data_IF_410132301614
#
_entry.id   IF_410132301614
#
_cell.length_a   1.000
_cell.length_b   1.000
_cell.length_c   1.000
_cell.angle_alpha   90.00
_cell.angle_beta   90.00
_cell.angle_gamma   90.00
#
_symmetry.space_group_name_H-M   'P 1'
#
loop_
_entity.id
_entity.type
_entity.pdbx_description
1 polymer ?
#
# COMPACT_ATOMS: atom_id res chain seq x y z
N UNK A 1 -11.52 -9.30 2.68
CA UNK A 1 -11.12 -7.96 3.54
C UNK A 1 -12.09 -7.27 4.11
N UNK A 2 -11.69 -6.78 5.35
CA UNK A 2 -12.46 -6.09 6.24
C UNK A 2 -11.72 -5.38 6.71
N UNK A 3 -12.34 -3.63 6.80
CA UNK A 3 -11.87 -2.61 7.40
C UNK A 3 -12.74 -1.63 8.30
N UNK A 4 -11.60 -1.77 9.46
CA UNK A 4 -12.79 -0.77 10.88
C UNK A 4 -11.81 0.01 11.39
N UNK A 5 -12.70 0.98 11.19
CA UNK A 5 -12.41 2.22 11.78
C UNK A 5 -12.31 2.28 13.07
N UNK A 6 -10.80 2.67 13.79
CA UNK A 6 -10.59 2.83 15.35
C UNK A 6 -10.33 3.79 15.53
N UNK A 7 -10.95 4.94 15.13
CA UNK A 7 -10.76 6.75 15.51
C UNK A 7 -9.64 6.80 15.28
N UNK A 8 -9.45 7.94 15.76
CA UNK A 8 -8.34 8.66 15.78
C UNK A 8 -7.52 9.02 14.22
N UNK A 9 -8.79 8.67 13.24
CA UNK A 9 -8.01 8.41 12.04
C UNK A 9 -6.94 7.61 11.49
N UNK A 10 -7.09 6.45 12.32
CA UNK A 10 -6.97 5.17 12.24
C UNK A 10 -7.77 3.71 11.45
N UNK A 11 -7.39 3.32 10.47
CA UNK A 11 -8.11 1.92 10.27
C UNK A 11 -7.22 0.68 10.63
N UNK A 12 -7.88 -0.13 11.03
CA UNK A 12 -7.26 -1.88 11.00
C UNK A 12 -7.98 -2.86 9.65
N UNK A 13 -6.62 -3.16 8.82
CA UNK A 13 -7.41 -3.70 7.93
C UNK A 13 -7.43 -5.62 7.78
N UNK A 14 -8.04 -6.18 7.83
CA UNK A 14 -8.03 -7.33 7.87
C UNK A 14 -7.69 -8.49 6.95
N UNK A 15 -7.09 -9.11 6.24
CA UNK A 15 -7.33 -9.87 5.58
C UNK A 15 -8.07 -11.32 6.48
N UNK A 16 -9.01 -11.60 5.87
CA UNK A 16 -10.11 -12.14 6.60
C UNK A 16 -9.65 -14.05 5.86
N UNK A 17 -9.38 -14.52 5.02
CA UNK A 17 -8.66 -15.92 4.65
C UNK A 17 -7.50 -16.37 5.86
N UNK A 18 -6.69 -15.63 6.32
CA UNK A 18 -5.36 -15.20 6.70
C UNK A 18 -5.03 -15.49 7.94
N UNK A 19 -6.49 -14.19 8.36
CA UNK A 19 -5.98 -13.61 9.81
C UNK A 19 -5.52 -12.60 9.82
N UNK A 20 -4.14 -12.26 8.63
CA UNK A 20 -3.55 -11.22 9.37
C UNK A 20 -4.15 -9.55 9.38
N UNK A 21 -3.57 -9.19 10.25
CA UNK A 21 -4.27 -7.50 9.71
C UNK A 21 -2.90 -6.66 9.87
N UNK A 22 -3.35 -5.15 9.60
CA UNK A 22 -2.33 -4.18 9.90
C UNK A 22 -2.91 -2.83 9.64
N UNK A 23 -2.39 -1.94 10.10
CA UNK A 23 -3.02 -0.48 10.83
C UNK A 23 -2.50 0.40 10.00
N UNK A 24 -3.51 1.46 9.35
CA UNK A 24 -3.02 2.80 8.67
C UNK A 24 -3.75 3.90 9.32
N UNK A 25 -3.09 4.93 9.00
CA UNK A 25 -2.97 6.51 9.82
C UNK A 25 -2.98 7.56 8.39
N UNK A 26 -3.84 8.27 9.08
CA UNK A 26 -3.83 9.76 7.50
C UNK A 26 -2.91 10.23 7.87
N UNK A 27 -2.40 11.06 7.21
CA UNK A 27 -1.50 11.83 6.49
C UNK A 27 -1.14 12.42 7.75
N UNK A 28 0.12 13.51 8.09
CA UNK A 28 0.24 14.95 8.57
C UNK A 28 -0.43 15.66 8.09
N UNK A 29 -0.47 15.65 6.84
CA UNK A 29 -1.29 16.81 5.91
C UNK A 29 -2.56 16.78 5.59
N UNK A 30 -3.17 15.84 6.30
CA UNK A 30 -4.51 15.43 6.50
C UNK A 30 -5.31 15.18 7.50
N UNK A 31 -4.17 15.65 8.73
CA UNK A 31 -4.48 15.49 10.29
C UNK A 31 -4.34 13.99 10.89
N UNK A 32 -3.94 13.64 10.18
CA UNK A 32 -3.28 12.41 11.21
C UNK A 32 -1.96 12.43 11.66
N UNK A 33 -1.78 11.39 12.41
CA UNK A 33 0.07 11.20 12.93
C UNK A 33 1.06 11.40 12.16
N UNK A 34 0.87 10.69 11.11
CA UNK A 34 1.76 10.41 10.15
C UNK A 34 3.11 9.35 10.71
N UNK A 35 2.47 8.62 11.76
CA UNK A 35 3.03 7.22 12.18
C UNK A 35 3.20 6.01 11.72
N UNK A 36 2.27 5.51 10.30
CA UNK A 36 2.10 4.53 9.85
C UNK A 36 2.03 5.05 8.48
N UNK A 37 2.33 3.57 7.83
CA UNK A 37 1.31 4.05 6.21
C UNK A 37 -0.09 4.85 6.07
N UNK A 38 -0.17 5.87 5.50
CA UNK A 38 -1.76 5.90 4.99
C UNK A 38 -2.46 5.20 4.17
N UNK A 39 -3.87 5.23 3.57
CA UNK A 39 -4.66 4.40 2.66
C UNK A 39 -3.78 4.86 1.27
N UNK A 40 -3.44 6.41 1.11
CA UNK A 40 -3.05 6.40 0.07
C UNK A 40 -1.50 5.76 -0.58
N UNK A 41 -0.84 5.84 0.72
CA UNK A 41 0.69 5.26 0.73
C UNK A 41 0.03 3.49 0.33
N UNK A 42 -0.96 2.87 0.88
CA UNK A 42 -1.20 1.73 0.85
C UNK A 42 -1.85 1.40 -0.99
N UNK A 43 -2.08 2.11 -1.33
CA UNK A 43 -2.48 2.65 -3.11
C UNK A 43 -1.55 2.37 -3.64
N UNK A 44 -0.49 2.98 -3.70
CA UNK A 44 0.82 3.67 -4.08
C UNK A 44 1.51 2.30 -3.86
N UNK A 45 1.56 1.02 -3.12
CA UNK A 45 2.53 0.08 -2.57
C UNK A 45 1.58 -1.00 -3.20
N UNK A 46 0.14 -1.35 -3.46
CA UNK A 46 -0.02 -1.73 -4.18
C UNK A 46 0.27 -2.21 -5.34
N UNK A 47 -0.15 -0.68 -6.08
CA UNK A 47 0.26 -0.71 -7.32
C UNK A 47 1.85 -1.57 -7.84
N UNK A 48 2.70 -1.27 -7.15
CA UNK A 48 4.13 -1.56 -7.32
C UNK A 48 4.32 -3.07 -6.85
N UNK A 49 3.89 -3.90 -5.61
CA UNK A 49 3.58 -4.70 -5.20
C UNK A 49 3.43 -5.60 -6.43
N UNK A 50 2.08 -5.07 -7.47
CA UNK A 50 1.34 -5.99 -8.29
C UNK A 50 2.23 -5.72 -9.36
N UNK A 51 2.92 -5.00 -10.03
CA UNK A 51 3.88 -4.93 -10.87
C UNK A 51 5.17 -5.97 -10.74
N UNK A 52 5.49 -5.53 -9.98
CA UNK A 52 6.57 -6.56 -9.46
C UNK A 52 6.40 -7.98 -9.44
N UNK A 53 5.21 -8.66 -8.60
CA UNK A 53 4.23 -9.93 -8.83
C UNK A 53 4.33 -10.33 -10.32
N UNK A 54 3.64 -9.45 -10.84
CA UNK A 54 3.64 -9.99 -12.45
C UNK A 54 4.86 -10.01 -13.50
N UNK A 55 5.88 -9.01 -12.90
CA UNK A 55 6.74 -9.16 -14.11
C UNK A 55 7.83 -10.74 -13.28
N UNK A 56 7.45 -10.61 -11.79
CA UNK A 56 8.22 -12.09 -11.78
C UNK A 56 8.20 -13.24 -12.10
N UNK A 57 6.72 -13.27 -12.34
CA UNK A 57 5.69 -14.50 -12.63
C UNK A 57 6.27 -15.15 -14.20
N UNK A 58 6.56 -13.40 -14.98
CA UNK A 58 6.74 -14.13 -15.80
C UNK A 58 8.71 -14.26 -16.24
N UNK A 59 9.21 -13.70 -15.18
CA UNK A 59 10.54 -13.96 -15.52
C UNK A 59 10.80 -15.19 -15.06
N UNK A 60 10.09 -16.09 -13.88
CA UNK A 60 10.07 -17.45 -13.60
C UNK A 60 9.83 -18.61 -14.72
N UNK A 61 8.81 -17.78 -15.65
CA UNK A 61 9.02 -18.74 -17.46
C UNK A 61 10.05 -18.42 -17.70
N UNK A 62 11.26 -17.67 -18.00
CA UNK A 62 12.27 -17.37 -18.39
C UNK A 62 13.05 -18.13 -17.72
N UNK A 63 13.16 -18.54 -16.44
CA UNK A 63 14.24 -19.07 -15.45
C UNK A 63 14.85 -17.70 -15.00
N UNK A 64 14.45 -16.47 -15.16
CA UNK A 64 14.98 -15.25 -14.24
C UNK A 64 14.67 -14.78 -13.30
N UNK A 65 15.83 -15.17 -12.29
CA UNK A 65 15.50 -14.87 -11.14
C UNK A 65 15.20 -12.73 -10.61
N UNK A 66 14.26 -12.49 -10.03
CA UNK A 66 14.39 -11.00 -10.23
C UNK A 66 14.48 -10.98 -8.61
N UNK A 67 14.65 -11.78 -7.55
CA UNK A 67 14.87 -11.39 -5.85
C UNK A 67 16.13 -10.44 -5.77
N UNK A 68 15.46 -9.75 -5.09
CA UNK A 68 16.27 -8.37 -4.49
C UNK A 68 15.76 -7.00 -4.97
N UNK A 69 14.91 -7.42 -6.27
CA UNK A 69 14.42 -5.86 -7.23
C UNK A 69 13.61 -5.33 -6.57
N UNK A 70 13.87 -4.41 -6.57
CA UNK A 70 12.95 -2.75 -5.95
C UNK A 70 12.24 -2.14 -6.73
N UNK A 71 10.89 -1.97 -6.13
CA UNK A 71 9.98 -0.59 -6.49
C UNK A 71 9.59 -0.10 -6.24
N UNK A 72 9.92 1.21 -6.62
CA UNK A 72 9.94 2.17 -5.66
C UNK A 72 8.35 3.49 -6.27
N UNK A 73 7.56 3.61 -5.61
CA UNK A 73 6.83 4.62 -6.37
C UNK A 73 6.60 6.05 -5.39
N UNK A 74 6.33 6.87 -6.25
CA UNK A 74 6.48 8.13 -5.65
C UNK A 74 4.89 8.59 -5.90
N UNK A 75 3.92 8.54 -4.42
CA UNK A 75 2.90 9.01 -4.50
C UNK A 75 3.08 11.04 -4.64
N UNK A 76 2.00 10.84 -5.49
CA UNK A 76 2.00 13.31 -5.55
C UNK A 76 0.32 13.43 -5.45
N UNK A 77 0.42 14.20 -4.20
CA UNK A 77 -1.07 14.60 -4.45
C UNK A 77 -1.61 16.16 -5.21
N UNK A 78 -2.44 16.11 -5.97
CA UNK A 78 -2.53 16.99 -6.65
C UNK A 78 -3.36 18.10 -5.67
N UNK A 79 -2.60 19.28 -6.02
CA UNK A 79 -2.74 20.59 -5.49
C UNK A 79 -4.45 21.22 -5.96
N UNK A 80 -4.53 20.87 -7.01
CA UNK A 80 -5.75 21.28 -7.85
C UNK A 80 -7.16 20.74 -7.22
N UNK A 81 -8.19 21.61 -7.19
CA UNK A 81 -9.38 21.19 -6.62
C UNK A 81 -10.18 21.18 -8.21
N UNK A 82 -11.05 20.21 -7.72
CA UNK A 82 -11.57 19.32 -6.85
C UNK A 82 -10.43 18.36 -6.73
N UNK A 83 -10.29 16.92 -5.96
CA UNK A 83 -9.69 15.91 -5.64
C UNK A 83 -10.55 15.26 -5.73
#
# INVERSE_FOLDING_TARGET
>A
MIVKYEGALRCKVIHEPTGTFFPTDAPLDNNGKGEIASPTDLCSAALGSCMATIIGIQMEKLSFDLTGTRVEIQKELSESKPH
#
